data_IF_513475667663
#
_entry.id   IF_513475667663
#
_cell.length_a   1.000
_cell.length_b   1.000
_cell.length_c   1.000
_cell.angle_alpha   90.00
_cell.angle_beta   90.00
_cell.angle_gamma   90.00
#
_symmetry.space_group_name_H-M   'P 1'
#
loop_
_entity.id
_entity.type
_entity.pdbx_description
1 polymer ?
#
# COMPACT_ATOMS: atom_id res chain seq x y z
N UNK A 1 15.52 10.24 -11.01
CA UNK A 1 14.08 9.36 -11.45
C UNK A 1 14.21 8.47 -10.22
N UNK A 2 12.97 8.27 -9.42
CA UNK A 2 13.09 7.15 -8.92
C UNK A 2 12.12 5.73 -8.90
N UNK A 3 11.76 4.88 -8.94
CA UNK A 3 11.30 3.86 -8.67
C UNK A 3 10.64 3.35 -7.95
N UNK A 4 9.52 2.97 -8.18
CA UNK A 4 8.48 1.80 -7.01
C UNK A 4 9.14 0.23 -7.51
N UNK A 5 9.02 -0.51 -6.08
CA UNK A 5 9.21 -2.28 -5.96
C UNK A 5 7.98 -2.84 -6.72
N UNK A 6 8.89 -4.21 -7.04
CA UNK A 6 7.89 -5.40 -7.61
C UNK A 6 7.07 -5.40 -6.44
N UNK A 7 5.32 -5.73 -7.13
CA UNK A 7 4.01 -6.03 -5.98
C UNK A 7 4.45 -7.70 -5.25
N UNK A 8 4.25 -7.32 -3.78
CA UNK A 8 4.21 -8.24 -3.30
C UNK A 8 2.95 -9.29 -3.15
N UNK A 9 2.94 -10.40 -3.81
CA UNK A 9 1.36 -10.66 -4.17
C UNK A 9 2.13 -12.34 -4.21
N UNK A 10 0.88 -12.89 -4.65
CA UNK A 10 0.50 -14.16 -4.74
C UNK A 10 -1.06 -14.87 -5.39
N UNK A 11 -1.27 -16.16 -6.21
CA UNK A 11 -2.09 -15.79 -6.08
C UNK A 11 -3.42 -16.39 -5.56
N UNK A 12 -3.06 -16.58 -4.05
CA UNK A 12 -3.96 -15.92 -2.98
C UNK A 12 -4.55 -15.08 -2.89
N UNK A 13 -3.41 -14.27 -3.02
CA UNK A 13 -3.76 -12.31 -2.66
C UNK A 13 -5.00 -11.97 -3.03
N UNK A 14 -6.04 -11.42 -2.43
CA UNK A 14 -7.46 -11.02 -2.42
C UNK A 14 -7.47 -9.28 -2.39
N UNK A 15 -6.63 -8.82 -1.04
CA UNK A 15 -6.74 -6.99 -1.18
C UNK A 15 -5.22 -6.61 -1.35
N UNK A 16 -5.37 -5.77 -2.25
CA UNK A 16 -4.12 -5.03 -2.93
C UNK A 16 -3.68 -3.84 -1.91
N UNK A 17 -2.78 -3.73 -1.32
CA UNK A 17 -2.64 -2.00 -0.38
C UNK A 17 -2.04 -1.44 -1.34
N UNK A 18 -2.40 -0.11 -1.83
CA UNK A 18 -1.71 0.34 -2.95
C UNK A 18 -0.92 2.12 -2.15
N UNK A 19 0.09 2.29 -2.38
CA UNK A 19 1.05 3.73 -2.01
C UNK A 19 0.94 4.19 -3.09
N UNK A 20 1.33 5.47 -2.83
CA UNK A 20 1.66 6.55 -4.34
C UNK A 20 3.06 6.20 -4.97
N UNK A 21 4.24 6.23 -3.92
CA UNK A 21 5.73 6.09 -4.37
C UNK A 21 6.28 5.66 -3.43
N UNK A 22 7.02 4.60 -3.13
CA UNK A 22 7.83 4.08 -2.03
C UNK A 22 8.56 5.58 -1.98
N UNK A 23 8.87 5.94 -0.32
CA UNK A 23 9.29 7.09 0.68
C UNK A 23 10.89 6.88 0.47
N UNK A 24 11.39 8.12 0.77
CA UNK A 24 13.40 8.26 1.01
C UNK A 24 14.01 6.79 1.42
N UNK A 25 13.13 6.59 2.41
CA UNK A 25 13.80 5.69 3.60
C UNK A 25 13.39 3.91 2.95
N UNK A 26 12.62 3.64 2.74
CA UNK A 26 11.45 3.06 1.51
C UNK A 26 12.89 2.36 0.25
N UNK A 27 13.27 3.85 -0.24
CA UNK A 27 14.13 3.04 -1.48
C UNK A 27 15.51 2.68 -1.08
N UNK A 28 15.59 3.75 -0.16
CA UNK A 28 17.14 3.27 0.60
C UNK A 28 17.29 1.79 1.10
N UNK A 29 16.24 1.21 1.96
CA UNK A 29 16.36 0.26 2.28
C UNK A 29 15.43 -1.04 1.44
N UNK A 30 15.17 -0.80 0.44
CA UNK A 30 14.50 -1.61 -0.95
C UNK A 30 13.30 -1.89 0.07
N UNK A 31 12.35 -1.46 0.92
CA UNK A 31 11.63 -2.31 2.03
C UNK A 31 10.12 -1.53 1.43
N UNK A 32 9.16 -1.83 1.38
CA UNK A 32 7.54 -1.06 1.88
C UNK A 32 7.93 -0.85 3.17
N UNK A 33 7.23 1.11 3.55
CA UNK A 33 6.66 1.43 4.78
C UNK A 33 7.58 1.47 5.59
N UNK A 34 9.31 1.51 5.15
CA UNK A 34 10.60 1.23 5.83
C UNK A 34 11.05 2.24 7.47
N UNK A 35 9.80 3.24 6.84
CA UNK A 35 10.14 4.41 7.94
C UNK A 35 9.78 4.01 8.66
N UNK A 36 10.27 4.11 10.21
CA UNK A 36 9.65 3.98 11.79
C UNK A 36 8.50 4.53 12.51
N UNK A 37 8.35 5.75 11.85
CA UNK A 37 7.05 6.56 12.24
C UNK A 37 6.03 6.30 11.31
N UNK A 38 5.71 5.41 10.54
CA UNK A 38 4.93 4.81 9.14
C UNK A 38 4.47 3.48 9.98
N UNK A 39 2.90 3.84 10.47
CA UNK A 39 2.45 3.35 11.12
C UNK A 39 1.57 2.03 10.36
N UNK A 40 2.16 1.87 9.17
CA UNK A 40 1.71 0.75 8.08
C UNK A 40 1.90 -0.71 8.80
N UNK A 41 2.84 -1.12 9.52
CA UNK A 41 3.52 -2.33 10.23
C UNK A 41 2.96 -2.48 11.54
N UNK A 42 2.75 -1.23 12.26
CA UNK A 42 2.21 -1.08 13.42
C UNK A 42 0.78 -1.12 13.50
N UNK A 43 0.10 -1.17 12.25
CA UNK A 43 -1.35 -1.34 12.30
C UNK A 43 -1.75 -2.98 11.92
N UNK A 44 -0.93 -3.31 10.66
CA UNK A 44 -1.43 -5.01 10.17
C UNK A 44 -0.68 -5.44 11.89
N UNK A 45 0.51 -5.50 12.30
CA UNK A 45 0.47 -6.10 13.84
C UNK A 45 -0.25 -6.14 14.84
N UNK A 46 -0.82 -5.08 14.79
CA UNK A 46 -1.82 -4.73 15.44
C UNK A 46 -3.36 -5.50 15.80
N UNK A 47 -3.71 -5.59 14.09
CA UNK A 47 -4.63 -6.03 13.69
C UNK A 47 -4.88 -7.54 13.79
N UNK A 48 -3.55 -8.35 13.75
CA UNK A 48 -3.40 -9.64 13.72
C UNK A 48 -2.71 -10.07 14.97
N UNK A 49 -3.01 -9.45 15.76
CA UNK A 49 -2.40 -10.19 17.36
C UNK A 49 -1.34 -10.61 17.08
N UNK A 50 -0.23 -10.14 16.64
CA UNK A 50 1.27 -10.48 16.47
C UNK A 50 2.48 -9.46 16.93
N UNK A 51 2.26 -8.63 17.49
CA UNK A 51 2.93 -7.14 17.98
C UNK A 51 4.11 -7.86 19.14
N UNK A 52 5.38 -8.02 19.14
CA UNK A 52 6.23 -6.48 18.30
C UNK A 52 6.24 -6.49 16.67
N UNK A 53 6.40 -5.48 15.93
CA UNK A 53 6.98 -5.93 14.65
C UNK A 53 8.50 -5.99 14.47
N UNK A 54 8.51 -7.29 13.78
CA UNK A 54 9.85 -8.01 13.69
C UNK A 54 10.51 -6.56 12.89
N UNK A 55 12.05 -6.52 13.33
CA UNK A 55 12.95 -5.97 12.26
C UNK A 55 13.33 -6.24 10.93
N UNK A 56 13.25 -7.54 10.32
CA UNK A 56 13.28 -7.94 9.30
C UNK A 56 11.87 -8.27 8.39
N UNK A 57 12.36 -6.85 6.86
CA UNK A 57 11.05 -7.02 6.27
C UNK A 57 10.11 -8.44 5.63
N UNK A 58 11.09 -9.45 5.72
CA UNK A 58 10.81 -10.85 5.24
C UNK A 58 9.67 -11.24 6.19
N UNK A 59 9.75 -11.18 7.62
CA UNK A 59 9.08 -11.33 8.66
C UNK A 59 7.94 -10.43 7.82
N UNK A 60 7.84 -9.20 8.01
CA UNK A 60 6.61 -8.58 7.88
C UNK A 60 5.76 -8.38 6.69
N UNK A 61 6.61 -8.89 5.84
CA UNK A 61 5.90 -9.36 4.33
C UNK A 61 4.73 -10.34 4.61
N UNK A 62 5.61 -11.48 4.92
CA UNK A 62 5.21 -13.16 5.32
C UNK A 62 3.75 -12.86 5.92
N UNK A 63 3.60 -11.99 7.26
CA UNK A 63 1.79 -11.65 8.06
C UNK A 63 0.91 -11.51 6.54
N UNK A 64 1.75 -10.75 5.75
CA UNK A 64 0.69 -9.65 4.94
C UNK A 64 -0.21 -11.16 4.02
N UNK A 65 1.52 -11.65 3.38
CA UNK A 65 1.00 -12.85 2.55
C UNK A 65 0.08 -14.14 3.39
N UNK A 66 0.44 -14.54 4.47
CA UNK A 66 -0.34 -15.22 5.20
C UNK A 66 -2.16 -14.71 4.72
N UNK A 67 -2.16 -13.71 5.32
CA UNK A 67 -3.72 -13.06 5.15
C UNK A 67 -4.33 -12.77 3.97
N UNK A 68 -3.69 -13.54 2.54
CA UNK A 68 -4.09 -12.69 1.44
C UNK A 68 -4.00 -11.14 1.20
N UNK A 69 -3.29 -10.63 2.13
CA UNK A 69 -3.27 -9.38 1.29
C UNK A 69 -1.65 -8.81 0.66
N UNK A 70 -1.82 -8.00 -0.15
CA UNK A 70 -0.46 -7.61 -1.19
C UNK A 70 -0.46 -6.02 -0.87
N UNK A 71 1.05 -5.79 -1.26
CA UNK A 71 1.22 -4.31 -1.04
C UNK A 71 2.04 -4.31 -3.00
N UNK A 72 2.17 -3.02 -2.54
CA UNK A 72 2.24 -2.40 -4.05
C UNK A 72 2.16 -0.63 -4.16
N UNK A 73 2.75 -0.09 -5.36
CA UNK A 73 2.39 1.20 -5.69
C UNK A 73 1.72 1.59 -6.46
N UNK A 74 0.85 2.95 -6.57
CA UNK A 74 0.21 3.00 -8.20
C UNK A 74 1.10 3.55 -9.13
N UNK A 75 2.35 4.53 -8.79
CA UNK A 75 3.57 4.90 -9.86
C UNK A 75 4.79 3.42 -9.77
N UNK A 76 4.70 3.52 -10.83
CA UNK A 76 6.12 2.90 -11.15
C UNK A 76 7.50 3.76 -11.33
N UNK A 77 6.87 5.26 -11.96
CA UNK A 77 8.43 5.45 -12.21
C UNK A 77 7.88 6.84 -11.90
N UNK A 78 8.46 8.51 -11.23
CA UNK A 78 8.21 9.40 -11.03
C UNK A 78 9.83 10.28 -11.07
N UNK A 79 9.50 11.48 -11.24
CA UNK A 79 10.70 12.84 -10.62
C UNK A 79 10.06 13.14 -9.12
N UNK A 80 10.41 13.37 -8.00
CA UNK A 80 10.25 13.37 -6.93
C UNK A 80 11.23 13.91 -5.99
N UNK A 81 11.28 15.55 -5.67
CA UNK A 81 12.68 15.88 -4.99
C UNK A 81 11.72 15.88 -3.21
N UNK A 82 12.66 15.21 -2.38
CA UNK A 82 11.81 14.95 -1.15
C UNK A 82 11.27 13.30 -0.69
N UNK A 83 10.08 13.32 -0.18
CA UNK A 83 9.16 12.57 -0.11
C UNK A 83 7.74 12.60 0.51
N UNK A 84 7.47 14.19 -0.05
CA UNK A 84 6.56 14.70 -0.30
C UNK A 84 5.53 14.25 -1.91
N UNK A 85 4.27 14.08 -1.91
CA UNK A 85 3.43 13.40 -2.93
C UNK A 85 3.24 14.53 -3.84
N UNK A 86 3.10 16.06 -3.17
CA UNK A 86 2.96 17.30 -3.97
C UNK A 86 4.42 17.52 -5.12
N UNK A 87 5.34 16.48 -4.67
CA UNK A 87 6.51 17.01 -5.77
C UNK A 87 6.71 16.19 -6.46
N UNK A 88 5.64 15.29 -6.56
CA UNK A 88 6.02 14.09 -8.10
C UNK A 88 5.30 14.81 -9.35
N UNK A 89 6.13 14.98 -9.90
CA UNK A 89 6.35 15.19 -11.39
C UNK A 89 6.98 13.96 -12.53
N UNK A 90 6.41 14.09 -14.05
CA UNK A 90 7.03 13.20 -14.54
C UNK A 90 6.69 11.64 -14.78
N UNK A 91 5.60 11.36 -14.28
CA UNK A 91 5.07 10.33 -13.49
C UNK A 91 4.27 9.42 -14.40
N UNK A 92 4.81 7.82 -14.03
CA UNK A 92 4.06 6.91 -15.23
C UNK A 92 3.67 5.84 -14.40
N UNK A 93 2.54 5.29 -14.40
CA UNK A 93 1.40 4.50 -13.51
C UNK A 93 2.26 2.90 -13.75
N UNK A 94 1.74 1.78 -12.85
CA UNK A 94 2.11 0.35 -12.91
C UNK A 94 1.52 -0.35 -13.41
N UNK A 95 1.63 -1.08 -15.01
CA UNK A 95 0.45 -2.14 -15.38
C UNK A 95 -0.21 -2.70 -14.34
N UNK A 96 -1.32 -2.63 -14.21
CA UNK A 96 -2.38 -2.63 -13.51
C UNK A 96 -2.89 -3.95 -14.49
N UNK A 97 -3.33 -3.59 -15.76
CA UNK A 97 -3.95 -4.48 -16.38
C UNK A 97 -3.25 -5.61 -16.95
N UNK A 98 -1.62 -6.18 -16.38
CA UNK A 98 -0.99 -7.25 -16.49
C UNK A 98 -1.48 -7.94 -15.34
N UNK A 99 -1.28 -6.87 -14.28
CA UNK A 99 -1.37 -7.77 -12.92
C UNK A 99 -2.26 -8.52 -12.39
N UNK A 100 -3.81 -7.86 -12.97
CA UNK A 100 -5.37 -8.72 -12.57
C UNK A 100 -5.20 -9.36 -13.41
N UNK A 101 -5.12 -9.18 -15.02
CA UNK A 101 -4.87 -11.06 -15.95
C UNK A 101 -4.35 -12.04 -14.86
N UNK A 102 -2.82 -11.81 -14.48
CA UNK A 102 -2.36 -12.62 -13.97
C UNK A 102 -2.71 -13.05 -12.69
N UNK A 103 -3.96 -12.29 -11.87
CA UNK A 103 -3.54 -11.95 -10.47
C UNK A 103 -5.48 -12.09 -10.08
N UNK A 104 -6.19 -12.84 -10.76
CA UNK A 104 -7.59 -12.18 -10.74
C UNK A 104 -8.28 -12.53 -9.18
N UNK A 105 -7.58 -13.62 -8.20
CA UNK A 105 -8.54 -12.88 -6.84
C UNK A 105 -8.46 -11.75 -6.07
N UNK A 106 -7.55 -10.81 -6.65
CA UNK A 106 -7.85 -9.68 -6.02
C UNK A 106 -9.24 -8.78 -6.57
N UNK A 107 -10.14 -8.39 -5.87
CA UNK A 107 -11.15 -7.78 -5.25
C UNK A 107 -11.28 -6.58 -4.76
N UNK A 108 -10.16 -6.42 -3.60
CA UNK A 108 -10.21 -5.29 -2.73
C UNK A 108 -8.93 -4.56 -3.04
N UNK A 109 -8.92 -3.04 -3.54
CA UNK A 109 -8.19 -1.95 -3.53
C UNK A 109 -8.32 -1.40 -2.56
N UNK A 110 -6.92 -1.41 -1.63
CA UNK A 110 -7.12 -0.49 -0.44
C UNK A 110 -5.90 0.75 -0.73
N UNK A 111 -6.37 2.42 -0.83
CA UNK A 111 -5.42 3.25 -1.13
C UNK A 111 -5.18 3.74 0.07
N UNK A 112 -3.08 3.83 0.08
CA UNK A 112 -3.07 4.33 1.38
C UNK A 112 -2.73 5.52 0.99
N UNK A 113 -4.05 6.37 1.48
CA UNK A 113 -4.11 7.83 0.86
C UNK A 113 -4.51 8.32 -0.44
N UNK A 114 -5.39 9.42 -0.34
CA UNK A 114 -5.69 10.21 -1.55
C UNK A 114 -5.16 10.36 -2.55
N UNK A 115 -4.14 10.70 -2.94
CA UNK A 115 -3.09 10.54 -3.82
C UNK A 115 -2.81 9.43 -4.54
N UNK A 116 -2.73 8.55 -3.63
CA UNK A 116 -2.71 7.01 -4.81
C UNK A 116 -3.96 6.71 -5.86
N UNK A 117 -5.09 7.14 -4.69
CA UNK A 117 -6.46 6.66 -5.19
C UNK A 117 -6.76 7.52 -6.69
N UNK A 118 -6.24 8.87 -6.03
CA UNK A 118 -6.34 9.99 -7.89
C UNK A 118 -5.65 9.62 -8.54
N UNK A 119 -4.37 9.52 -8.14
CA UNK A 119 -3.04 8.90 -9.57
C UNK A 119 -4.04 7.04 -10.39
N UNK A 120 -4.59 6.46 -9.32
CA UNK A 120 -4.95 5.44 -10.24
C UNK A 120 -6.18 5.97 -11.13
N UNK A 121 -7.57 6.70 -10.31
CA UNK A 121 -8.35 7.37 -10.97
C UNK A 121 -8.21 8.03 -12.43
N UNK A 122 -7.40 8.43 -12.58
CA UNK A 122 -6.80 9.44 -13.03
C UNK A 122 -6.08 8.69 -14.75
N UNK A 123 -5.61 7.62 -14.31
CA UNK A 123 -4.74 7.10 -15.44
C UNK A 123 -5.22 5.52 -15.45
N UNK A 124 -6.06 4.91 -14.64
CA UNK A 124 -6.98 3.39 -14.81
C UNK A 124 -8.19 3.43 -14.78
N UNK A 125 -8.60 4.05 -13.44
CA UNK A 125 -10.17 4.46 -13.66
C UNK A 125 -10.96 2.85 -12.64
N UNK A 126 -11.70 2.50 -12.99
CA UNK A 126 -12.37 1.89 -12.27
C UNK A 126 -12.23 0.39 -12.97
N UNK A 127 -12.31 -1.03 -12.27
CA UNK A 127 -12.08 -1.94 -12.93
C UNK A 127 -13.12 -2.99 -12.32
N UNK A 128 -14.41 -3.80 -13.45
CA UNK A 128 -15.44 -4.51 -13.11
C UNK A 128 -14.88 -5.54 -11.56
N UNK A 129 -15.96 -5.69 -11.13
CA UNK A 129 -15.38 -7.01 -9.81
C UNK A 129 -14.79 -6.48 -8.91
N UNK A 130 -13.68 -5.28 -8.89
CA UNK A 130 -12.67 -4.77 -7.51
C UNK A 130 -13.24 -3.79 -7.22
N UNK A 131 -13.46 -3.55 -5.70
CA UNK A 131 -13.93 -2.75 -4.73
C UNK A 131 -13.18 -2.02 -4.31
N UNK A 132 -13.45 -0.43 -4.20
CA UNK A 132 -11.92 0.50 -4.12
C UNK A 132 -12.41 1.37 -2.58
N UNK A 133 -11.48 1.04 -1.45
CA UNK A 133 -11.49 1.73 0.01
C UNK A 133 -10.43 2.49 -0.33
N UNK A 134 -10.32 3.80 -0.08
CA UNK A 134 -9.24 5.06 0.40
C UNK A 134 -9.57 5.01 2.04
N UNK A 135 -7.77 5.17 2.55
CA UNK A 135 -7.58 5.02 3.36
C UNK A 135 -6.84 6.17 3.88
N UNK A 136 -6.97 6.78 5.31
CA UNK A 136 -5.73 7.55 5.65
C UNK A 136 -4.36 7.09 5.89
N UNK A 137 -3.70 7.96 5.04
CA UNK A 137 -2.39 8.10 4.81
C UNK A 137 -1.33 7.35 6.26
N UNK A 138 -0.49 6.10 6.05
CA UNK A 138 -0.05 5.38 7.42
C UNK A 138 1.23 6.30 7.32
N UNK A 139 1.72 7.49 6.74
CA UNK A 139 2.59 8.41 6.41
C UNK A 139 2.72 9.52 7.91
N UNK A 140 3.53 9.53 8.59
CA UNK A 140 3.94 10.89 9.89
C UNK A 140 3.16 12.17 8.83
N UNK A 141 3.57 11.89 7.47
CA UNK A 141 2.69 13.53 7.34
C UNK A 141 1.14 13.52 7.65
N UNK A 142 0.49 12.37 7.31
CA UNK A 142 -0.95 12.97 7.77
C UNK A 142 -1.06 12.84 9.33
N UNK A 143 -1.38 13.65 9.79
CA UNK A 143 -1.25 14.22 11.26
C UNK A 143 -2.74 13.65 12.40
N UNK A 144 -3.34 12.40 11.83
CA UNK A 144 -4.22 11.61 12.26
C UNK A 144 -3.87 10.53 13.19
N UNK A 145 -4.00 10.79 14.70
CA UNK A 145 -3.47 9.40 15.56
C UNK A 145 -2.90 7.86 14.82
N UNK A 146 -2.64 7.18 15.92
CA UNK A 146 -2.22 5.69 15.30
C UNK A 146 -3.61 5.85 15.58
N UNK A 147 -4.54 5.50 16.96
CA UNK A 147 -5.86 5.02 17.38
C UNK A 147 -6.59 5.00 16.60
N UNK A 148 -6.69 6.15 15.91
CA UNK A 148 -7.81 6.89 14.47
C UNK A 148 -7.49 6.28 13.43
N UNK A 149 -6.29 5.84 12.86
CA UNK A 149 -5.75 5.24 12.21
C UNK A 149 -6.26 3.52 11.95
N UNK A 150 -5.49 3.64 12.66
CA UNK A 150 -5.73 2.23 13.36
C UNK A 150 -7.22 1.53 13.20
N UNK A 151 -8.55 2.19 14.07
CA UNK A 151 -9.80 2.17 14.12
C UNK A 151 -10.13 1.98 12.54
N UNK A 152 -10.29 2.71 11.81
CA UNK A 152 -10.39 2.90 10.30
C UNK A 152 -10.31 1.47 9.52
N UNK A 153 -8.66 1.26 9.64
CA UNK A 153 -8.08 0.28 8.97
C UNK A 153 -8.77 -0.88 9.35
N UNK A 154 -8.76 -1.01 10.46
CA UNK A 154 -9.08 -2.61 11.15
C UNK A 154 -10.52 -2.84 10.35
N UNK A 155 -11.74 -1.95 10.72
CA UNK A 155 -12.91 -1.90 10.12
C UNK A 155 -13.16 -2.00 8.64
N UNK A 156 -12.08 -1.82 8.25
CA UNK A 156 -12.26 -1.97 6.23
C UNK A 156 -11.36 -3.29 6.14
N UNK A 157 -10.44 -3.44 7.24
CA UNK A 157 -9.74 -4.93 6.62
C UNK A 157 -11.13 -6.21 6.94
N UNK A 158 -11.58 -5.97 8.46
CA UNK A 158 -12.65 -6.82 8.90
C UNK A 158 -14.02 -6.74 7.40
N UNK A 159 -14.02 -5.72 6.52
CA UNK A 159 -15.15 -5.74 5.77
C UNK A 159 -14.83 -6.45 4.41
N UNK A 160 -13.20 -6.50 4.32
CA UNK A 160 -12.39 -6.75 2.68
C UNK A 160 -11.86 -8.46 2.85
N UNK A 161 -11.62 -8.38 4.01
CA UNK A 161 -11.20 -9.94 4.85
C UNK A 161 -12.79 -11.14 4.70
N UNK A 162 -12.82 -11.49 3.63
CA UNK A 162 -13.48 -12.67 3.04
C UNK A 162 -14.72 -12.95 4.48
#
# INVERSE_FOLDING_TARGET
MISSFPPFINKSTKVLILGTMPGATSLAKQEYYAYKQNHFWRIFFTYFNQLPVPDLFGERIKLLQQNNIGVWDVLQHCEREGSLDTNIRNHQVNDFVSLFAAFPNIRHLLFNGKESHKYFMKHIGTIDGIRFHVMPSTSPANTMSFDKKFEIWSETLTNTAL
#
